data_IF_148165604766
#
_entry.id   IF_148165604766
#
_cell.length_a   1.000
_cell.length_b   1.000
_cell.length_c   1.000
_cell.angle_alpha   90.00
_cell.angle_beta   90.00
_cell.angle_gamma   90.00
#
_symmetry.space_group_name_H-M   'P 1'
#
loop_
_entity.id
_entity.type
_entity.pdbx_description
1 polymer ?
#
# COMPACT_ATOMS: atom_id res chain seq x y z
N UNK A 1 9.66 18.98 -25.41
CA UNK A 1 9.84 18.91 -23.73
C UNK A 1 8.07 19.58 -23.46
N UNK A 2 7.65 18.71 -23.47
CA UNK A 2 6.08 19.35 -23.75
C UNK A 2 5.57 20.27 -22.02
N UNK A 3 5.27 21.26 -22.23
CA UNK A 3 5.20 22.59 -21.18
C UNK A 3 3.91 22.33 -20.20
N UNK A 4 3.30 21.03 -20.73
CA UNK A 4 2.08 21.12 -20.10
C UNK A 4 2.65 20.94 -18.30
N UNK A 5 1.75 21.16 -17.04
CA UNK A 5 1.82 21.00 -15.87
C UNK A 5 0.68 20.58 -15.39
N UNK A 6 0.32 19.88 -14.94
CA UNK A 6 -0.38 19.18 -14.00
C UNK A 6 -0.60 19.55 -12.55
N UNK A 7 -1.42 19.64 -11.80
CA UNK A 7 -1.82 20.13 -10.28
C UNK A 7 -2.66 19.19 -10.22
N UNK A 8 -2.50 18.47 -9.08
CA UNK A 8 -3.37 17.45 -8.23
C UNK A 8 -4.26 17.84 -7.29
N UNK A 9 -5.22 17.17 -6.60
CA UNK A 9 -6.25 17.64 -5.67
C UNK A 9 -5.75 18.42 -4.24
N UNK A 10 -4.21 18.19 -4.24
CA UNK A 10 -3.45 18.36 -3.17
C UNK A 10 -2.69 20.01 -3.44
N UNK A 11 -2.61 20.45 -4.59
CA UNK A 11 -1.70 21.52 -5.16
C UNK A 11 -0.56 21.29 -5.45
N UNK A 12 -0.20 20.33 -5.23
CA UNK A 12 1.28 19.78 -6.08
C UNK A 12 1.26 19.80 -7.53
N UNK A 13 2.22 20.35 -8.12
CA UNK A 13 2.24 21.24 -9.59
C UNK A 13 3.33 20.92 -10.35
N UNK A 14 3.14 19.32 -11.02
CA UNK A 14 4.67 18.50 -11.96
C UNK A 14 4.62 18.38 -13.05
N UNK A 15 5.22 17.85 -13.97
CA UNK A 15 5.07 17.87 -15.73
C UNK A 15 4.76 17.02 -16.05
N UNK A 16 4.18 15.12 -14.80
CA UNK A 16 3.37 14.46 -15.16
C UNK A 16 2.17 14.25 -14.84
N UNK A 17 1.15 14.03 -15.60
CA UNK A 17 -0.25 13.41 -15.22
C UNK A 17 -0.56 13.58 -14.32
N UNK A 18 -1.67 13.88 -13.43
CA UNK A 18 -1.97 13.59 -11.59
C UNK A 18 -2.65 11.80 -12.10
N UNK A 19 -2.41 11.23 -12.98
CA UNK A 19 -2.75 9.70 -13.10
C UNK A 19 -1.42 8.37 -13.22
N UNK A 20 -0.26 9.66 -13.40
CA UNK A 20 1.08 8.82 -13.01
C UNK A 20 0.91 8.65 -11.59
N UNK A 21 1.24 8.18 -11.10
CA UNK A 21 1.55 7.36 -9.77
C UNK A 21 2.74 8.23 -8.50
N UNK A 22 1.97 9.22 -8.84
CA UNK A 22 2.63 10.09 -7.63
C UNK A 22 2.19 9.63 -6.31
N UNK A 23 3.37 9.96 -5.57
CA UNK A 23 3.19 9.82 -4.05
C UNK A 23 2.78 10.87 -3.63
N UNK A 24 1.16 10.72 -3.16
CA UNK A 24 0.46 11.23 -2.44
C UNK A 24 0.66 11.72 -0.70
N UNK A 25 0.99 12.54 -0.01
CA UNK A 25 1.23 12.78 1.22
C UNK A 25 -0.44 12.78 1.82
N UNK A 26 -0.48 11.41 2.28
CA UNK A 26 -2.16 11.30 3.15
C UNK A 26 -2.44 12.59 3.76
N UNK A 27 -3.55 13.11 3.93
CA UNK A 27 -4.22 14.21 4.01
C UNK A 27 -5.20 13.75 5.16
N UNK A 28 -5.65 14.19 6.39
CA UNK A 28 -5.66 14.31 7.58
C UNK A 28 -5.33 12.77 8.47
N UNK A 29 -5.77 12.36 9.60
CA UNK A 29 -5.65 11.20 10.45
C UNK A 29 -4.79 10.02 9.37
N UNK A 30 -4.08 9.59 9.07
CA UNK A 30 -3.46 8.63 8.56
C UNK A 30 -2.32 7.71 9.83
N UNK A 31 -2.66 6.80 10.12
CA UNK A 31 -2.11 5.88 10.63
C UNK A 31 -0.93 5.03 9.79
N UNK A 32 0.03 5.24 9.41
CA UNK A 32 0.92 3.92 9.07
C UNK A 32 1.48 3.36 9.26
N UNK A 33 0.52 1.60 9.25
CA UNK A 33 1.01 0.87 9.34
C UNK A 33 0.22 0.20 10.83
N UNK A 34 0.91 -0.39 11.62
CA UNK A 34 0.61 -1.61 12.60
C UNK A 34 0.60 -1.45 13.84
N UNK A 35 0.08 -1.32 15.01
CA UNK A 35 0.14 -1.04 16.07
C UNK A 35 1.22 -1.87 16.81
N UNK A 36 2.56 -1.37 17.37
CA UNK A 36 3.76 -2.33 17.89
C UNK A 36 2.79 -3.00 19.42
N UNK A 37 2.79 -3.92 19.15
CA UNK A 37 2.18 -4.68 20.83
C UNK A 37 1.04 -5.21 20.66
N UNK A 38 -0.12 -4.96 19.61
CA UNK A 38 -1.75 -5.03 19.40
C UNK A 38 -0.96 -6.42 18.43
N UNK A 39 -2.27 -7.28 17.76
CA UNK A 39 -2.22 -8.05 16.96
C UNK A 39 -2.59 -7.69 15.94
N UNK A 40 -1.92 -8.28 14.83
CA UNK A 40 -2.09 -7.52 13.37
C UNK A 40 -3.42 -8.30 13.26
N UNK A 41 -3.91 -7.24 12.32
CA UNK A 41 -5.43 -7.58 11.50
C UNK A 41 -5.64 -8.91 10.47
N UNK A 42 -6.53 -9.74 11.27
CA UNK A 42 -6.75 -10.77 10.44
C UNK A 42 -7.46 -10.40 9.19
N UNK A 43 -6.78 -11.39 8.08
CA UNK A 43 -6.50 -11.17 6.58
C UNK A 43 -6.94 -12.38 5.85
N UNK A 44 -7.28 -12.90 4.57
CA UNK A 44 -7.28 -13.79 4.09
C UNK A 44 -6.81 -13.71 2.39
N UNK A 45 -5.82 -14.00 2.12
CA UNK A 45 -5.74 -13.60 0.41
C UNK A 45 -5.04 -15.02 -0.33
N UNK A 46 -5.49 -14.85 -1.33
CA UNK A 46 -4.72 -15.38 -2.69
C UNK A 46 -3.37 -15.28 -2.29
N UNK A 47 -2.69 -16.38 -2.42
CA UNK A 47 -1.15 -16.47 -2.70
C UNK A 47 -1.12 -16.52 -4.16
N UNK A 48 0.71 -16.80 -4.97
CA UNK A 48 0.72 -16.90 -6.60
C UNK A 48 0.42 -18.16 -7.27
N UNK A 49 0.05 -19.02 -6.28
CA UNK A 49 -0.60 -20.52 -6.80
C UNK A 49 -2.58 -19.51 -7.07
N UNK A 50 -3.24 -19.19 -6.49
CA UNK A 50 -4.21 -18.82 -6.09
C UNK A 50 -5.13 -19.67 -4.78
N UNK A 51 -4.07 -20.12 -4.08
CA UNK A 51 -4.52 -20.58 -2.65
C UNK A 51 -4.63 -19.38 -2.07
N UNK A 52 -5.88 -19.80 -1.56
CA UNK A 52 -6.03 -18.74 -0.27
C UNK A 52 -5.20 -19.17 0.99
N UNK A 53 -4.31 -18.09 1.16
CA UNK A 53 -4.12 -18.00 2.95
C UNK A 53 -4.55 -17.30 4.15
N UNK A 54 -4.83 -17.69 4.87
CA UNK A 54 -5.56 -17.23 5.91
C UNK A 54 -3.96 -16.65 7.16
N UNK A 55 -4.02 -15.86 7.24
CA UNK A 55 -2.21 -15.10 8.32
C UNK A 55 -2.43 -15.31 9.37
N UNK A 56 -3.77 -15.31 10.19
CA UNK A 56 -3.90 -15.76 11.55
C UNK A 56 -3.77 -17.94 11.72
N UNK A 57 -4.36 -18.06 10.93
CA UNK A 57 -4.63 -19.69 10.80
C UNK A 57 -3.16 -20.61 10.27
N UNK A 58 -2.79 -20.24 9.07
CA UNK A 58 -1.47 -20.55 8.71
C UNK A 58 -0.13 -20.08 9.11
N UNK A 59 -0.28 -19.25 9.84
CA UNK A 59 0.99 -18.53 10.71
C UNK A 59 1.19 -19.81 12.49
N UNK A 60 -0.05 -20.05 12.52
CA UNK A 60 0.03 -21.08 13.51
C UNK A 60 1.11 -20.56 14.50
N UNK A 61 0.70 -19.67 15.53
CA UNK A 61 1.44 -18.90 16.48
C UNK A 61 3.19 -19.02 16.19
N UNK A 62 3.43 -19.14 14.68
CA UNK A 62 5.04 -18.91 14.25
C UNK A 62 5.39 -17.54 14.51
N UNK A 63 6.46 -16.90 14.33
CA UNK A 63 6.70 -15.52 14.52
C UNK A 63 7.02 -15.26 12.87
N UNK A 64 6.21 -14.39 12.41
CA UNK A 64 5.91 -14.10 10.89
C UNK A 64 6.24 -12.95 10.47
N UNK A 65 6.79 -12.62 9.17
CA UNK A 65 7.20 -11.38 8.78
C UNK A 65 6.21 -10.64 7.56
N UNK A 66 5.76 -9.73 7.73
CA UNK A 66 4.18 -9.29 7.01
C UNK A 66 5.03 -7.78 6.27
N UNK A 67 5.34 -8.45 5.00
CA UNK A 67 5.94 -7.41 3.97
C UNK A 67 4.58 -6.30 2.97
N UNK A 68 4.08 -5.31 3.23
CA UNK A 68 3.49 -4.39 2.20
C UNK A 68 4.59 -3.63 1.31
N UNK A 69 4.35 -4.65 -0.20
CA UNK A 69 4.98 -4.20 -1.13
C UNK A 69 4.36 -3.57 -2.39
N UNK A 70 4.44 -2.46 -3.06
CA UNK A 70 4.07 -1.58 -4.35
C UNK A 70 4.62 -2.77 -5.36
N UNK A 71 3.75 -3.73 -5.70
CA UNK A 71 4.19 -4.34 -7.36
C UNK A 71 3.49 -2.62 -8.06
N UNK A 72 4.76 -2.51 -8.77
CA UNK A 72 4.65 -1.81 -10.11
C UNK A 72 3.99 -2.53 -11.15
N UNK A 73 2.65 -1.93 -12.04
CA UNK A 73 2.45 -2.69 -13.32
C UNK A 73 2.67 -1.72 -13.74
N UNK A 74 3.29 -1.49 -14.88
CA UNK A 74 3.59 -1.03 -16.00
C UNK A 74 2.69 -0.71 -17.09
#
# INVERSE_FOLDING_TARGET
>A
MSSEKFTDEYGFTGPLPTTSSQRVVPTGDFSPGLSIGKPAPDFELPNHRGDIVSFHADRDGTRTALLFYRSVVW
#
